data_IF_499278664112
#
_entry.id   IF_499278664112
#
_cell.length_a   1.000
_cell.length_b   1.000
_cell.length_c   1.000
_cell.angle_alpha   90.00
_cell.angle_beta   90.00
_cell.angle_gamma   90.00
#
_symmetry.space_group_name_H-M   'P 1'
#
loop_
_entity.id
_entity.type
_entity.pdbx_description
1 polymer ?
#
# COMPACT_ATOMS: atom_id res chain seq x y z
N UNK A 1 16.83 -11.25 -0.29
CA UNK A 1 15.38 -10.65 -0.80
C UNK A 1 15.62 -11.46 -1.94
N UNK A 2 13.91 -11.84 -2.57
CA UNK A 2 13.20 -12.17 -3.39
C UNK A 2 13.09 -11.25 -4.24
N UNK A 3 13.74 -11.50 -5.10
CA UNK A 3 12.79 -10.08 -6.72
C UNK A 3 11.37 -9.95 -6.79
N UNK A 4 10.70 -11.13 -6.92
CA UNK A 4 9.71 -10.65 -6.26
C UNK A 4 8.54 -10.15 -5.29
N UNK A 5 9.49 -9.87 -4.11
CA UNK A 5 9.36 -9.18 -3.26
C UNK A 5 9.61 -7.41 -3.40
N UNK A 6 10.42 -7.12 -4.39
CA UNK A 6 10.53 -5.52 -4.83
C UNK A 6 9.87 -5.51 -6.04
N UNK A 7 9.35 -6.43 -6.84
CA UNK A 7 8.52 -6.01 -7.39
C UNK A 7 7.19 -5.97 -6.83
N UNK A 8 6.81 -6.69 -5.79
CA UNK A 8 5.65 -6.35 -5.29
C UNK A 8 5.72 -4.98 -4.47
N UNK A 9 6.81 -4.17 -4.03
CA UNK A 9 6.92 -3.51 -3.24
C UNK A 9 6.83 -2.08 -4.18
N UNK A 10 7.23 -2.45 -5.18
CA UNK A 10 7.85 -1.33 -5.92
C UNK A 10 6.29 -0.61 -6.73
N UNK A 11 5.67 -1.42 -6.54
CA UNK A 11 3.63 -1.08 -6.62
C UNK A 11 3.36 -0.79 -5.65
N UNK A 12 3.50 -0.85 -4.85
CA UNK A 12 3.11 -0.42 -3.51
C UNK A 12 3.50 1.66 -3.05
N UNK A 13 5.31 1.87 -3.60
CA UNK A 13 5.49 2.89 -3.85
C UNK A 13 4.89 3.62 -4.59
N UNK A 14 4.37 3.22 -5.83
CA UNK A 14 3.42 4.14 -7.14
C UNK A 14 1.96 4.35 -6.82
N UNK A 15 1.54 3.64 -5.98
CA UNK A 15 0.55 4.14 -5.09
C UNK A 15 0.70 4.95 -3.91
N UNK A 16 1.61 4.92 -3.16
CA UNK A 16 1.91 5.74 -1.75
C UNK A 16 2.57 7.16 -2.81
N UNK A 17 3.40 7.02 -3.27
CA UNK A 17 3.14 8.40 -4.39
C UNK A 17 2.22 9.12 -4.50
N UNK A 18 1.00 8.66 -5.35
CA UNK A 18 -0.12 9.12 -5.96
C UNK A 18 -0.90 9.71 -4.06
N UNK A 19 -0.88 8.64 -3.55
CA UNK A 19 -1.39 9.32 -2.21
C UNK A 19 -1.32 10.48 -1.35
N UNK A 20 0.53 10.16 -1.19
CA UNK A 20 1.22 11.36 -0.93
C UNK A 20 0.41 12.80 -1.34
N UNK A 21 0.40 12.55 -2.69
CA UNK A 21 0.67 13.96 -3.22
C UNK A 21 -0.99 15.06 -3.26
N UNK A 22 -2.15 13.78 -2.54
CA UNK A 22 -3.46 14.21 -2.02
C UNK A 22 -3.66 15.15 -0.72
N UNK A 23 -3.91 16.33 -0.81
CA UNK A 23 -3.88 17.33 0.37
C UNK A 23 -3.74 16.40 1.77
N UNK A 24 -3.30 16.67 2.76
CA UNK A 24 -3.58 15.93 4.07
C UNK A 24 -4.91 16.16 4.61
N UNK A 25 -5.77 17.26 4.63
CA UNK A 25 -7.37 17.20 4.61
C UNK A 25 -7.98 16.27 4.05
N UNK A 26 -8.29 16.33 2.87
CA UNK A 26 -8.84 15.20 1.67
C UNK A 26 -8.19 13.65 1.71
N UNK A 27 -7.03 13.55 2.16
CA UNK A 27 -6.22 12.64 2.34
C UNK A 27 -6.72 11.31 2.94
N UNK A 28 -6.98 10.25 2.71
CA UNK A 28 -7.51 9.00 3.46
C UNK A 28 -6.11 8.12 4.65
N UNK A 29 -6.21 7.93 5.23
CA UNK A 29 -5.38 7.36 6.03
C UNK A 29 -4.32 6.57 5.29
N UNK A 30 -3.14 6.02 6.16
CA UNK A 30 -2.21 4.99 4.95
C UNK A 30 -3.25 3.66 5.25
N UNK A 31 -2.90 2.67 3.99
CA UNK A 31 -3.84 1.66 4.29
C UNK A 31 -2.97 0.54 4.29
N UNK A 32 -3.65 -0.56 4.86
CA UNK A 32 -3.12 -1.34 5.82
C UNK A 32 -2.19 -2.51 4.84
N UNK A 33 -2.78 -2.00 3.56
CA UNK A 33 -2.24 -3.44 3.06
C UNK A 33 -0.63 -3.47 2.12
N UNK A 34 -0.41 -2.05 2.22
CA UNK A 34 1.12 -1.88 2.25
C UNK A 34 2.20 -2.22 3.04
N UNK A 35 1.83 -2.67 4.34
CA UNK A 35 2.50 -3.02 5.39
C UNK A 35 3.86 -4.01 4.98
N UNK A 36 2.59 -5.26 4.67
CA UNK A 36 3.30 -6.51 4.45
C UNK A 36 4.47 -6.04 3.63
N UNK A 37 4.33 -5.60 1.85
CA UNK A 37 5.44 -5.28 1.43
C UNK A 37 7.05 -4.35 2.05
N UNK A 38 5.84 -3.43 2.65
CA UNK A 38 7.30 -2.77 3.48
C UNK A 38 7.98 -3.33 4.42
N UNK A 39 7.30 -4.12 5.32
CA UNK A 39 8.56 -4.87 6.01
C UNK A 39 8.93 -6.45 5.44
N UNK A 40 8.36 -6.68 4.01
CA UNK A 40 9.04 -7.47 2.95
C UNK A 40 10.81 -7.02 2.60
N UNK A 41 10.63 -5.88 2.99
CA UNK A 41 12.26 -4.76 1.93
C UNK A 41 12.39 -4.68 2.93
N UNK A 42 12.41 -4.33 4.45
CA UNK A 42 12.79 -3.22 5.13
C UNK A 42 14.55 -3.30 5.58
N UNK A 43 14.94 -4.39 5.13
CA UNK A 43 16.29 -4.77 5.42
C UNK A 43 16.99 -5.08 4.13
N UNK A 44 16.69 -4.42 3.19
CA UNK A 44 17.15 -4.71 1.10
C UNK A 44 18.28 -3.45 1.57
N UNK A 45 19.11 -3.89 1.76
CA UNK A 45 19.89 -2.42 1.35
C UNK A 45 20.18 -2.44 -0.38
N UNK A 46 19.54 -2.81 -1.08
CA UNK A 46 19.80 -2.58 -2.52
C UNK A 46 19.79 -1.32 -2.97
N UNK A 47 20.24 -0.16 -4.08
CA UNK A 47 19.72 0.59 -4.41
C UNK A 47 18.27 0.73 -5.72
N UNK A 48 17.28 1.20 -5.14
CA UNK A 48 16.49 1.46 -5.77
C UNK A 48 16.95 1.69 -7.45
N UNK A 49 16.36 0.70 -8.25
CA UNK A 49 16.77 1.32 -9.79
C UNK A 49 16.75 2.46 -10.03
N UNK A 50 17.46 3.05 -11.04
CA UNK A 50 17.52 4.25 -11.67
C UNK A 50 16.47 5.04 -12.18
N UNK A 51 15.87 3.61 -12.58
CA UNK A 51 14.53 4.28 -13.69
C UNK A 51 12.63 4.26 -12.63
N UNK A 52 13.21 3.68 -11.68
CA UNK A 52 11.87 3.94 -10.75
C UNK A 52 12.09 5.14 -9.64
N UNK A 53 13.39 5.64 -9.40
CA UNK A 53 13.75 6.01 -8.34
C UNK A 53 13.44 8.03 -8.89
N UNK A 54 13.46 8.02 -10.02
CA UNK A 54 12.43 9.06 -10.34
C UNK A 54 11.20 10.34 -10.14
N UNK A 55 10.67 9.43 -10.07
CA UNK A 55 9.25 9.66 -9.92
C UNK A 55 9.17 10.01 -8.51
N UNK A 56 9.56 8.86 -7.96
CA UNK A 56 9.54 8.72 -6.37
C UNK A 56 10.27 9.80 -5.75
N UNK A 57 11.60 9.55 -6.04
CA UNK A 57 12.73 10.96 -5.20
C UNK A 57 12.34 12.32 -5.70
N UNK A 58 11.39 12.48 -6.67
CA UNK A 58 10.84 14.24 -6.91
C UNK A 58 9.45 14.27 -5.49
N UNK A 59 8.03 13.23 -5.67
CA UNK A 59 7.50 13.08 -4.78
C UNK A 59 7.57 12.88 -3.15
N UNK A 60 8.77 12.61 -3.01
CA UNK A 60 8.77 11.93 -1.68
C UNK A 60 10.45 12.58 -1.04
N UNK A 61 11.67 13.28 -1.48
CA UNK A 61 12.49 13.38 -1.52
C UNK A 61 13.32 12.63 -0.69
N UNK A 62 13.62 11.18 -1.59
CA UNK A 62 14.54 10.05 -1.17
C UNK A 62 15.59 11.13 -2.64
N UNK A 63 16.79 10.38 -1.23
CA UNK A 63 18.46 10.89 -2.17
C UNK A 63 18.59 9.78 -3.47
N UNK A 64 19.87 10.33 -3.86
CA UNK A 64 19.80 9.88 -5.15
C UNK A 64 20.39 8.19 -4.48
N UNK A 65 21.45 7.98 -3.19
CA UNK A 65 21.29 6.60 -3.28
C UNK A 65 20.68 5.87 -2.54
N UNK A 66 19.50 6.42 -2.32
CA UNK A 66 18.23 5.91 -1.57
C UNK A 66 18.33 3.83 -1.94
N UNK A 67 17.99 3.35 -0.82
CA UNK A 67 17.96 2.10 -1.09
C UNK A 67 16.64 1.38 -0.55
N UNK A 68 15.73 -0.03 -1.24
CA UNK A 68 14.52 -0.43 -0.84
C UNK A 68 14.27 -0.08 0.97
N UNK A 69 14.86 -0.60 1.34
CA UNK A 69 15.10 -0.21 2.84
C UNK A 69 14.89 1.25 3.40
N UNK A 70 15.06 2.31 2.80
CA UNK A 70 14.79 3.74 3.31
C UNK A 70 13.60 4.03 2.68
N UNK A 71 13.31 3.13 1.32
CA UNK A 71 11.98 3.58 0.86
C UNK A 71 10.64 3.00 2.08
N UNK A 72 10.78 1.73 2.29
CA UNK A 72 10.31 0.95 3.29
C UNK A 72 9.91 1.72 4.43
N UNK A 73 11.05 2.01 5.38
CA UNK A 73 11.07 2.73 6.10
C UNK A 73 10.00 4.16 6.38
N UNK A 74 9.72 5.09 4.98
CA UNK A 74 9.08 5.90 4.90
C UNK A 74 7.89 5.14 5.33
N UNK A 75 7.16 4.36 4.75
CA UNK A 75 5.99 3.62 4.89
C UNK A 75 5.44 3.25 5.63
N UNK A 76 6.66 2.33 6.51
CA UNK A 76 6.16 2.13 8.18
C UNK A 76 6.51 2.99 9.04
N UNK A 77 6.75 4.17 8.33
CA UNK A 77 6.89 5.11 9.96
C UNK A 77 5.44 6.11 9.84
N UNK A 78 4.60 5.67 8.44
CA UNK A 78 3.08 6.34 8.68
C UNK A 78 2.61 5.48 9.94
N UNK A 79 2.90 3.73 10.10
CA UNK A 79 2.25 3.27 11.43
C UNK A 79 2.13 3.98 12.58
N UNK A 80 3.23 4.46 13.47
CA UNK A 80 3.57 5.43 14.17
C UNK A 80 2.47 5.91 15.18
N UNK A 81 1.71 6.38 14.08
CA UNK A 81 0.98 7.56 14.78
C UNK A 81 -0.74 7.36 14.46
N UNK A 82 -0.73 6.32 13.55
CA UNK A 82 -1.87 6.15 12.77
C UNK A 82 -2.93 4.85 13.43
N UNK A 83 -4.01 6.08 14.01
CA UNK A 83 -5.44 5.46 14.38
C UNK A 83 -6.69 4.57 13.77
N UNK A 84 -6.85 4.73 12.55
CA UNK A 84 -7.55 4.16 11.58
C UNK A 84 -6.92 3.76 10.32
N UNK A 85 -7.64 3.36 9.77
CA UNK A 85 -7.59 2.24 8.52
C UNK A 85 -8.53 2.86 7.28
N UNK A 86 -8.08 2.72 6.16
CA UNK A 86 -8.41 3.32 4.92
C UNK A 86 -9.05 1.93 4.74
N UNK A 87 -11.03 2.55 3.87
CA UNK A 87 -11.16 1.35 3.34
C UNK A 87 -10.52 1.50 1.85
N UNK A 88 -11.26 0.03 0.56
CA UNK A 88 -10.46 0.39 -0.35
C UNK A 88 -11.43 1.23 -1.19
N UNK A 89 -12.18 1.94 -1.22
CA UNK A 89 -13.32 2.94 -1.83
C UNK A 89 -13.08 3.96 -1.12
N UNK A 90 -12.39 4.46 -0.22
CA UNK A 90 -11.79 5.84 0.03
C UNK A 90 -10.42 6.15 0.02
N UNK A 91 -9.97 5.51 -1.01
CA UNK A 91 -8.29 5.59 -1.49
C UNK A 91 -8.26 6.25 -2.71
N UNK A 92 -7.42 7.37 -3.25
CA UNK A 92 -6.47 7.99 -1.92
C UNK A 92 -6.72 9.18 -0.94
N UNK A 93 -8.16 9.71 -1.24
CA UNK A 93 -8.88 10.54 -1.16
C UNK A 93 -9.82 9.82 -0.30
N UNK A 94 -10.33 10.70 1.16
CA UNK A 94 -11.58 9.99 1.54
C UNK A 94 -12.81 10.07 0.47
N UNK A 95 -13.29 9.49 0.26
CA UNK A 95 -14.66 9.45 -0.45
C UNK A 95 -15.82 10.20 0.55
N UNK A 96 -16.62 11.35 -0.38
CA UNK A 96 -17.66 11.96 0.76
C UNK A 96 -18.36 10.28 0.81
N UNK A 97 -18.83 9.67 1.73
CA UNK A 97 -19.43 7.90 2.32
C UNK A 97 -20.92 8.67 1.47
N UNK A 98 -21.41 8.54 0.38
CA UNK A 98 -22.47 8.28 -0.12
C UNK A 98 -22.64 6.74 0.13
N UNK A 99 -23.80 6.50 1.15
CA UNK A 99 -24.37 5.71 1.95
C UNK A 99 -24.76 4.78 0.71
N UNK A 100 -23.69 3.69 0.91
CA UNK A 100 -24.00 2.67 -0.81
C UNK A 100 -23.76 1.83 -0.39
N UNK A 101 -24.45 0.22 -0.50
CA UNK A 101 -24.42 -0.76 -0.59
C UNK A 101 -22.91 -1.63 0.02
N UNK A 102 -22.80 -1.54 1.12
CA UNK A 102 -22.19 -2.80 1.69
C UNK A 102 -22.82 -4.05 0.76
N UNK A 103 -22.36 -4.58 -0.24
CA UNK A 103 -21.88 -5.43 -1.44
C UNK A 103 -22.45 -6.91 0.07
N UNK A 104 -24.19 -7.36 -0.33
CA UNK A 104 -24.75 -8.24 0.37
C UNK A 104 -23.99 -9.26 -0.39
N UNK A 105 -23.21 -10.26 0.41
CA UNK A 105 -22.06 -11.71 0.06
C UNK A 105 -23.19 -12.10 0.12
N UNK A 106 -24.14 -12.56 -0.90
CA UNK A 106 -24.74 -13.50 -1.01
C UNK A 106 -24.47 -15.00 -0.54
N UNK A 107 -24.84 -15.58 0.54
CA UNK A 107 -24.36 -16.99 0.94
C UNK A 107 -24.13 -17.83 -0.12
N UNK A 108 -22.92 -18.10 -1.05
CA UNK A 108 -22.87 -19.17 -2.06
C UNK A 108 -23.80 -20.17 -1.13
N UNK A 109 -24.45 -21.20 -1.92
CA UNK A 109 -25.25 -22.27 -1.44
C UNK A 109 -24.01 -23.46 -0.82
N UNK A 110 -23.89 -24.10 0.29
CA UNK A 110 -23.26 -24.96 0.78
C UNK A 110 -22.94 -26.15 -0.79
N UNK A 111 -21.62 -25.85 -0.95
CA UNK A 111 -21.46 -27.39 -2.24
C UNK A 111 -21.20 -28.77 -0.91
N UNK A 112 -22.24 -29.03 -0.19
CA UNK A 112 -22.62 -30.00 0.48
C UNK A 112 -22.47 -31.65 -0.38
N UNK A 113 -22.44 -31.24 -1.40
CA UNK A 113 -22.29 -32.46 -2.49
C UNK A 113 -21.15 -33.28 -2.85
N UNK A 114 -20.35 -32.51 -2.79
CA UNK A 114 -19.16 -33.40 -2.73
C UNK A 114 -19.18 -35.07 -1.58
N UNK A 115 -19.58 -34.93 -0.54
CA UNK A 115 -19.76 -35.94 0.17
C UNK A 115 -21.10 -37.15 0.32
N UNK A 116 -21.72 -37.42 -0.35
CA UNK A 116 -22.57 -38.41 -0.54
C UNK A 116 -22.47 -40.00 0.11
N UNK A 117 -22.79 -40.24 1.08
CA UNK A 117 -22.26 -41.91 1.45
C UNK A 117 -22.02 -42.86 0.23
#
# INVERSE_FOLDING_TARGET
MHQAARLTFERVMDEFVRWHVVPESERSPAPAWWWGPAMAVVDDREPLSATLSKNWRGALGLGDDASFADAACMVLSLFVEQTSLTGPQDFPSKAEAADHDVRELHPLPSDDSAFQP
#
